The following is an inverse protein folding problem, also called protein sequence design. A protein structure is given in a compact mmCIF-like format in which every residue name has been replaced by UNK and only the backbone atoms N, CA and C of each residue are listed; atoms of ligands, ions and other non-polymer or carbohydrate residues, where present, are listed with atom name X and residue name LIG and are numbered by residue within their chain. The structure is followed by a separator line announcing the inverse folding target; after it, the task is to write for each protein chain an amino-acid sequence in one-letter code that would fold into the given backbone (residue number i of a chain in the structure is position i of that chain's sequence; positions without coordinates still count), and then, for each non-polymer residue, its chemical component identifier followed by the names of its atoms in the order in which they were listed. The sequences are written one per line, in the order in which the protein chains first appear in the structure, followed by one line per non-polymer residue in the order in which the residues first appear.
data_IF_655142660605
#
_entry.id   IF_655142660605
#
_cell.length_a   1.000
_cell.length_b   1.000
_cell.length_c   1.000
_cell.angle_alpha   90.00
_cell.angle_beta   90.00
_cell.angle_gamma   90.00
#
_symmetry.space_group_name_H-M   'P 1'
#
loop_
_entity.id
_entity.type
_entity.pdbx_description
1 polymer ?
#
# COMPACT_ATOMS: atom_id res chain seq x y z
N UNK A 1 -28.81 -10.91 42.80
CA UNK A 1 -28.75 -9.45 43.25
C UNK A 1 -26.62 -9.44 43.20
N UNK A 2 -26.54 -9.58 41.32
CA UNK A 2 -25.21 -9.08 41.41
C UNK A 2 -24.79 -8.18 41.79
N UNK A 3 -23.52 -7.82 42.55
CA UNK A 3 -23.06 -6.62 43.22
C UNK A 3 -22.06 -6.54 42.05
N UNK A 4 -21.71 -5.40 40.93
CA UNK A 4 -20.98 -5.00 39.87
C UNK A 4 -19.65 -4.76 40.68
N UNK A 5 -18.58 -4.95 40.27
CA UNK A 5 -17.31 -4.65 41.29
C UNK A 5 -17.12 -3.22 40.78
N UNK A 6 -16.59 -2.55 42.08
CA UNK A 6 -16.78 -1.03 42.04
C UNK A 6 -15.92 -0.25 40.67
N UNK A 7 -16.21 -0.03 39.84
CA UNK A 7 -15.24 0.37 38.77
C UNK A 7 -14.50 1.51 38.82
N UNK A 8 -14.42 2.49 40.00
CA UNK A 8 -13.79 3.26 40.26
C UNK A 8 -12.72 2.88 40.88
N UNK A 9 -12.60 1.64 41.82
CA UNK A 9 -11.82 1.69 42.24
C UNK A 9 -10.71 0.51 41.53
N UNK A 10 -11.25 0.51 40.07
CA UNK A 10 -10.19 -0.31 39.09
C UNK A 10 -9.80 0.86 38.38
N UNK A 11 -10.85 1.51 37.90
CA UNK A 11 -10.25 3.29 37.42
C UNK A 11 -9.60 3.54 37.91
N UNK A 12 -9.02 4.43 39.35
CA UNK A 12 -8.81 5.02 40.38
C UNK A 12 -6.86 4.37 40.29
N UNK A 13 -6.50 3.19 39.97
CA UNK A 13 -5.63 2.37 40.22
C UNK A 13 -4.07 2.64 38.33
N UNK A 14 -5.14 2.86 37.48
CA UNK A 14 -4.64 3.31 36.09
C UNK A 14 -4.56 4.48 35.99
N UNK A 15 -5.27 5.57 36.14
CA UNK A 15 -4.56 7.15 35.85
C UNK A 15 -3.96 8.03 37.16
N UNK A 16 -2.89 7.43 37.37
CA UNK A 16 -1.70 8.26 37.90
C UNK A 16 -2.29 9.56 37.53
N UNK A 17 -2.45 10.66 37.31
CA UNK A 17 -2.56 11.89 36.59
C UNK A 17 -1.43 12.53 36.85
N UNK A 18 -0.15 11.63 37.12
CA UNK A 18 1.23 12.99 36.92
C UNK A 18 2.03 11.54 35.80
N UNK A 19 1.49 10.69 35.23
CA UNK A 19 2.18 10.28 34.38
C UNK A 19 1.53 10.06 32.77
N UNK A 20 0.51 10.68 32.71
CA UNK A 20 -0.35 10.84 31.43
C UNK A 20 0.09 11.45 30.07
N UNK A 21 0.88 11.01 29.07
CA UNK A 21 1.07 11.49 27.92
C UNK A 21 -0.18 12.31 27.31
N UNK A 22 0.14 13.78 27.11
CA UNK A 22 -0.85 14.46 26.43
C UNK A 22 -0.77 14.91 25.16
N UNK A 23 -2.20 14.74 24.24
CA UNK A 23 -2.22 14.38 22.82
C UNK A 23 -1.07 15.69 21.85
N UNK A 24 -0.69 16.51 22.96
CA UNK A 24 -0.31 18.12 22.75
C UNK A 24 1.13 17.46 22.38
N UNK A 25 2.02 17.04 23.52
CA UNK A 25 3.35 16.61 23.61
C UNK A 25 3.86 15.41 22.21
N UNK A 26 2.76 14.48 22.30
CA UNK A 26 2.96 13.83 21.54
C UNK A 26 2.88 14.13 19.84
N UNK A 27 2.21 14.96 19.86
CA UNK A 27 2.06 15.95 18.17
C UNK A 27 3.40 16.47 18.44
N UNK A 28 3.73 17.01 18.85
CA UNK A 28 5.35 17.96 18.91
C UNK A 28 6.24 16.98 18.68
N UNK A 29 6.53 15.94 19.71
CA UNK A 29 7.68 15.14 19.51
C UNK A 29 7.69 14.47 18.01
N UNK A 30 6.30 13.70 17.61
CA UNK A 30 6.46 13.33 16.28
C UNK A 30 6.71 14.14 15.20
N UNK A 31 6.69 15.28 15.46
CA UNK A 31 6.67 16.78 13.89
C UNK A 31 8.30 16.52 14.44
N UNK A 32 8.98 17.07 15.85
CA UNK A 32 10.34 16.95 15.77
C UNK A 32 11.24 15.47 14.96
N UNK A 33 10.81 14.34 15.23
CA UNK A 33 11.09 13.26 14.94
C UNK A 33 11.26 13.20 13.06
N UNK A 34 10.37 13.73 12.73
CA UNK A 34 9.77 13.60 11.22
C UNK A 34 10.66 14.84 10.10
N UNK A 35 10.42 15.71 11.27
CA UNK A 35 11.47 17.03 10.40
C UNK A 35 12.88 16.99 10.60
N UNK A 36 13.40 16.18 11.58
CA UNK A 36 14.91 15.48 12.07
C UNK A 36 14.94 17.08 12.40
N UNK A 37 14.59 17.82 12.67
CA UNK A 37 15.02 19.55 13.18
C UNK A 37 13.72 20.19 14.00
N UNK A 38 14.48 20.27 15.32
CA UNK A 38 13.72 21.08 16.24
C UNK A 38 12.92 22.70 15.27
N UNK A 39 14.24 23.15 14.93
CA UNK A 39 13.51 24.05 14.11
C UNK A 39 12.48 24.19 12.86
N UNK A 40 13.14 23.40 12.36
CA UNK A 40 11.58 23.41 10.82
C UNK A 40 10.42 22.51 11.58
N UNK A 41 10.53 21.73 12.54
CA UNK A 41 9.38 21.21 13.46
C UNK A 41 8.49 22.46 14.25
N UNK A 42 9.26 23.67 14.58
CA UNK A 42 8.81 24.52 14.94
C UNK A 42 8.17 25.67 14.07
N UNK A 43 8.31 26.05 13.38
CA UNK A 43 7.74 26.40 11.99
C UNK A 43 6.71 25.55 11.27
N UNK A 44 6.56 24.00 11.01
CA UNK A 44 5.71 23.88 10.84
C UNK A 44 4.23 23.53 11.80
N UNK A 45 4.78 23.67 13.27
CA UNK A 45 3.58 23.47 14.29
C UNK A 45 2.91 25.11 14.76
N UNK A 46 3.96 26.30 13.88
CA UNK A 46 3.69 27.14 14.50
C UNK A 46 3.91 27.29 15.68
N UNK A 47 4.96 27.00 16.39
CA UNK A 47 5.18 27.27 17.49
C UNK A 47 6.99 28.04 17.71
N UNK A 48 7.05 28.48 19.07
CA UNK A 48 8.57 29.23 19.22
C UNK A 48 9.29 27.99 19.62
N UNK A 49 10.67 28.04 19.18
CA UNK A 49 11.51 26.87 19.05
C UNK A 49 11.91 26.82 20.46
N UNK A 50 11.94 27.47 21.49
CA UNK A 50 12.49 27.39 22.72
C UNK A 50 11.52 26.62 23.40
N UNK A 51 10.20 26.83 23.31
CA UNK A 51 8.95 26.10 23.44
C UNK A 51 8.87 25.06 23.43
N UNK A 52 9.13 24.20 21.78
CA UNK A 52 9.30 23.44 21.77
C UNK A 52 10.22 22.49 22.18
N UNK A 53 11.80 22.83 22.16
CA UNK A 53 12.69 22.20 22.98
C UNK A 53 12.76 22.00 24.23
N UNK A 54 11.72 22.78 24.95
CA UNK A 54 11.07 22.86 26.77
C UNK A 54 10.31 21.72 26.61
N UNK A 55 9.29 21.42 25.73
CA UNK A 55 8.36 19.90 25.85
C UNK A 55 9.24 19.02 25.48
N UNK A 56 9.86 18.67 24.36
CA UNK A 56 10.99 17.77 23.95
C UNK A 56 11.04 17.62 25.96
N UNK A 57 12.33 18.01 26.09
CA UNK A 57 12.88 18.14 27.26
C UNK A 57 11.47 17.41 28.55
N UNK A 58 10.88 18.05 28.92
CA UNK A 58 9.70 17.64 29.88
C UNK A 58 9.07 16.38 29.73
N UNK A 59 9.12 15.91 28.21
CA UNK A 59 8.51 14.64 28.18
C UNK A 59 9.83 13.37 28.19
N UNK A 60 10.86 14.04 28.08
CA UNK A 60 11.95 12.93 28.01
C UNK A 60 12.29 12.69 29.36
N UNK A 61 12.04 13.81 30.39
CA UNK A 61 12.43 13.79 32.02
C UNK A 61 10.91 13.03 32.70
N UNK A 62 9.62 12.70 31.95
CA UNK A 62 8.70 12.62 32.10
C UNK A 62 9.04 10.64 32.25
N UNK A 63 9.35 10.50 31.00
CA UNK A 63 9.68 8.85 30.23
C UNK A 63 10.89 8.57 31.19
N UNK A 64 11.75 9.14 31.47
CA UNK A 64 12.74 8.61 32.44
C UNK A 64 14.16 8.03 30.84
N UNK A 65 13.69 8.84 29.97
CA UNK A 65 14.22 8.10 28.84
C UNK A 65 14.73 9.13 27.73
N UNK A 66 15.69 9.71 27.24
CA UNK A 66 15.95 10.15 26.22
C UNK A 66 15.64 9.58 24.56
N UNK A 67 14.64 10.13 23.90
CA UNK A 67 14.01 10.36 23.22
C UNK A 67 14.63 10.77 22.07
N UNK A 68 15.39 11.65 21.78
CA UNK A 68 16.00 12.06 20.77
C UNK A 68 17.74 12.41 20.69
N UNK A 69 18.60 12.26 19.49
CA UNK A 69 19.84 12.46 20.17
C UNK A 69 20.23 13.22 18.84
N UNK A 70 21.21 14.74 19.82
CA UNK A 70 21.79 15.51 18.73
C UNK A 70 22.88 15.06 17.79
N UNK A 71 22.60 15.83 16.99
CA UNK A 71 23.38 15.38 15.45
C UNK A 71 23.77 16.42 14.70
N UNK A 72 25.43 16.75 14.16
CA UNK A 72 25.32 17.74 13.40
C UNK A 72 24.56 18.54 12.07
N UNK A 73 23.99 17.51 11.74
CA UNK A 73 22.78 17.95 10.82
C UNK A 73 21.26 17.99 11.34
N UNK A 74 21.26 18.12 12.58
CA UNK A 74 19.93 17.77 13.24
C UNK A 74 19.53 17.09 14.47
N UNK A 75 18.65 16.44 14.84
CA UNK A 75 18.24 15.24 15.69
C UNK A 75 17.54 14.25 15.06
N UNK A 76 18.25 12.91 15.56
CA UNK A 76 17.35 11.75 15.13
C UNK A 76 16.87 10.99 16.30
N UNK A 77 15.69 10.16 16.00
CA UNK A 77 15.21 9.35 17.28
C UNK A 77 16.15 8.12 18.01
N UNK A 78 16.20 8.08 19.37
CA UNK A 78 16.73 6.66 19.64
C UNK A 78 15.94 5.56 19.64
N UNK A 79 16.30 4.32 20.25
CA UNK A 79 15.27 3.28 19.87
C UNK A 79 14.18 3.50 20.63
N UNK A 80 13.75 4.01 21.86
CA UNK A 80 12.92 4.64 22.88
C UNK A 80 11.95 5.66 21.90
N UNK A 81 12.78 6.90 21.12
CA UNK A 81 12.42 7.57 20.34
C UNK A 81 11.52 7.29 18.97
N UNK A 82 12.23 5.93 18.16
CA UNK A 82 11.48 5.43 17.33
C UNK A 82 10.19 4.35 17.88
N UNK A 83 10.21 3.80 18.88
CA UNK A 83 9.08 3.09 19.31
C UNK A 83 7.67 4.05 19.63
N UNK A 84 8.92 5.27 20.43
CA UNK A 84 7.16 6.36 20.70
C UNK A 84 6.55 7.08 19.54
N UNK A 85 7.70 7.36 18.11
CA UNK A 85 7.16 7.98 17.19
C UNK A 85 5.83 6.69 16.40
N UNK A 86 6.13 5.83 16.76
CA UNK A 86 5.20 4.45 16.26
C UNK A 86 4.04 4.92 17.11
N UNK A 87 4.29 4.62 18.14
CA UNK A 87 3.12 4.55 19.00
C UNK A 87 1.71 6.24 18.58
N UNK A 88 2.84 7.43 18.65
CA UNK A 88 2.30 8.66 18.74
C UNK A 88 1.39 8.90 17.54
N UNK A 89 2.11 8.58 16.50
CA UNK A 89 1.26 8.19 14.64
C UNK A 89 -0.28 7.36 15.18
N UNK A 90 -0.02 6.23 15.15
CA UNK A 90 -1.63 5.55 16.10
C UNK A 90 -2.45 6.26 16.71
N UNK A 91 -1.99 6.96 18.23
CA UNK A 91 -2.37 7.25 19.12
C UNK A 91 -3.18 8.79 18.25
N UNK A 92 -2.47 9.39 17.37
CA UNK A 92 -2.74 10.78 16.37
C UNK A 92 -3.94 11.12 15.89
N UNK A 93 -4.04 9.77 15.35
CA UNK A 93 -4.33 8.99 13.79
C UNK A 93 -5.71 8.78 14.68
N UNK A 94 -5.84 8.24 15.47
CA UNK A 94 -7.48 7.50 16.32
C UNK A 94 -8.01 8.26 16.80
N UNK A 95 -7.32 9.85 17.58
CA UNK A 95 -8.24 10.86 17.76
C UNK A 95 -8.59 11.45 16.50
N UNK A 96 -7.99 11.68 15.20
CA UNK A 96 -8.40 12.01 14.54
C UNK A 96 -9.55 11.88 13.53
N UNK A 97 -9.51 10.07 13.96
CA UNK A 97 -10.70 9.06 13.12
C UNK A 97 -11.79 9.11 14.12
N UNK A 98 -11.75 9.54 15.43
CA UNK A 98 -12.72 9.98 16.05
C UNK A 98 -13.58 10.52 15.93
N UNK A 99 -12.69 11.99 15.80
CA UNK A 99 -13.39 13.10 15.57
C UNK A 99 -14.06 13.11 14.38
N UNK A 100 -13.61 12.85 13.15
CA UNK A 100 -13.95 12.43 11.79
C UNK A 100 -15.79 11.65 12.00
N UNK A 101 -15.58 10.46 12.55
CA UNK A 101 -16.21 9.74 12.81
C UNK A 101 -17.45 10.34 13.39
N UNK A 102 -17.41 10.94 14.91
CA UNK A 102 -18.35 11.99 15.35
C UNK A 102 -19.09 13.15 14.08
N UNK A 103 -18.20 13.89 13.79
CA UNK A 103 -18.88 14.82 12.70
C UNK A 103 -19.29 14.40 11.53
N UNK A 104 -19.57 12.66 11.42
CA UNK A 104 -20.18 12.36 10.24
C UNK A 104 -21.11 11.82 10.41
N UNK A 105 -21.84 11.36 11.53
CA UNK A 105 -23.10 10.23 12.31
C UNK A 105 -23.81 11.04 11.65
N UNK A 106 -24.07 12.05 10.98
CA UNK A 106 -25.37 13.00 10.94
C UNK A 106 -25.10 13.34 9.60
N UNK A 107 -24.18 13.07 9.08
CA UNK A 107 -23.65 13.87 7.44
C UNK A 107 -23.37 12.91 6.40
N UNK A 108 -23.23 12.99 4.92
CA UNK A 108 -22.13 12.34 4.10
C UNK A 108 -20.96 11.87 4.95
N UNK A 109 -20.48 10.69 4.01
CA UNK A 109 -19.32 10.49 4.77
C UNK A 109 -18.21 11.23 4.19
N UNK A 110 -17.28 11.54 5.30
CA UNK A 110 -16.38 12.71 4.91
C UNK A 110 -14.90 12.07 5.19
N UNK A 111 -13.76 13.01 5.68
CA UNK A 111 -12.81 12.49 5.92
C UNK A 111 -11.44 11.92 4.73
N UNK A 112 -9.86 11.90 5.00
CA UNK A 112 -9.29 11.18 4.61
C UNK A 112 -9.01 9.63 4.55
N UNK A 113 -8.91 9.17 2.91
CA UNK A 113 -8.78 8.01 3.07
C UNK A 113 -7.34 7.48 2.13
N UNK A 114 -6.49 6.89 2.94
CA UNK A 114 -5.51 6.60 1.86
C UNK A 114 -5.42 5.31 1.63
N UNK A 115 -4.90 5.27 0.58
CA UNK A 115 -4.56 3.77 -0.41
C UNK A 115 -3.11 3.89 -1.05
N UNK A 116 -2.70 2.51 -0.73
CA UNK A 116 -1.58 1.86 -1.03
C UNK A 116 -1.84 1.03 -2.34
N UNK A 117 -1.27 1.47 -3.42
CA UNK A 117 -1.48 1.12 -5.08
C UNK A 117 -0.55 0.53 -5.64
N UNK A 118 0.49 -1.04 -6.02
CA UNK A 118 0.93 -0.75 -6.99
C UNK A 118 0.93 0.13 -8.49
N UNK A 119 1.72 0.82 -8.67
CA UNK A 119 2.09 1.57 -9.98
C UNK A 119 1.20 0.81 -11.23
N UNK A 120 1.41 -0.11 -11.16
CA UNK A 120 -0.14 -0.79 -12.65
C UNK A 120 -1.55 -0.45 -12.27
N UNK A 121 -1.86 -0.92 -10.90
CA UNK A 121 -2.85 -0.54 -10.93
C UNK A 121 -3.33 0.65 -10.76
N UNK A 122 -2.31 1.40 -9.79
CA UNK A 122 -2.58 3.11 -9.22
C UNK A 122 -3.10 3.72 -11.28
N UNK A 123 -2.43 3.14 -12.01
CA UNK A 123 -2.52 3.39 -13.09
C UNK A 123 -3.96 3.79 -14.24
N UNK A 124 -4.30 2.61 -14.00
CA UNK A 124 -5.52 2.18 -14.07
C UNK A 124 -7.04 2.50 -13.22
N UNK A 125 -6.57 2.80 -11.97
CA UNK A 125 -7.49 2.93 -11.02
C UNK A 125 -7.61 3.72 -10.11
N UNK A 126 -6.37 4.75 -10.54
CA UNK A 126 -6.35 5.82 -9.59
C UNK A 126 -7.60 7.19 -10.08
N UNK A 127 -7.39 7.47 -11.25
CA UNK A 127 -8.41 8.53 -12.07
C UNK A 127 -9.50 7.70 -11.91
N UNK A 128 -10.48 6.93 -12.05
CA UNK A 128 -11.90 6.26 -12.39
C UNK A 128 -12.38 6.47 -11.01
N UNK A 129 -11.50 6.08 -9.91
CA UNK A 129 -11.88 5.80 -8.76
C UNK A 129 -11.74 7.25 -8.15
N UNK A 130 -10.96 8.38 -8.26
CA UNK A 130 -11.35 9.86 -8.41
C UNK A 130 -12.12 10.56 -8.42
N UNK A 131 -12.77 10.46 -9.68
CA UNK A 131 -14.16 10.74 -10.27
C UNK A 131 -15.81 10.44 -10.18
N UNK A 132 -15.52 8.87 -9.80
CA UNK A 132 -16.53 8.11 -8.41
C UNK A 132 -16.54 8.68 -7.41
N UNK A 133 -15.40 9.02 -6.46
CA UNK A 133 -15.65 9.31 -5.27
C UNK A 133 -16.17 10.61 -5.38
N UNK A 134 -15.72 11.27 -6.39
CA UNK A 134 -16.05 12.97 -6.16
C UNK A 134 -17.31 13.41 -6.39
N UNK A 135 -18.17 12.53 -7.17
CA UNK A 135 -19.33 12.38 -7.57
C UNK A 135 -20.22 11.93 -6.11
N UNK A 136 -19.99 10.65 -5.79
CA UNK A 136 -20.96 10.09 -4.76
C UNK A 136 -20.39 10.41 -3.18
N UNK A 137 -18.96 10.66 -2.92
CA UNK A 137 -18.68 11.22 -1.87
C UNK A 137 -17.81 12.49 -1.62
N UNK A 138 -18.33 13.75 -2.08
CA UNK A 138 -17.59 14.88 -2.48
C UNK A 138 -16.54 15.19 -1.08
N UNK A 139 -17.02 14.95 -0.12
CA UNK A 139 -16.18 15.69 1.07
C UNK A 139 -15.14 14.47 1.45
N UNK A 140 -15.17 13.19 0.53
CA UNK A 140 -13.85 12.42 0.81
C UNK A 140 -12.72 13.29 0.14
N UNK A 141 -11.49 13.10 1.04
CA UNK A 141 -10.14 13.24 -0.01
C UNK A 141 -9.65 11.79 0.04
N UNK A 142 -8.82 11.73 -0.90
CA UNK A 142 -8.41 9.84 -1.34
C UNK A 142 -7.23 10.41 -1.50
N UNK A 143 -5.94 9.92 -0.19
CA UNK A 143 -4.62 10.04 -1.01
C UNK A 143 -4.10 8.55 -1.52
N UNK A 144 -3.43 8.74 -2.70
CA UNK A 144 -2.69 7.78 -2.88
C UNK A 144 -1.48 7.67 -2.94
N UNK A 145 -0.58 6.59 -2.77
CA UNK A 145 0.67 6.44 -2.80
C UNK A 145 0.83 4.51 -3.35
N UNK A 146 2.31 5.27 -3.76
CA UNK A 146 2.42 4.31 -4.99
C UNK A 146 4.09 3.38 -4.62
N UNK A 147 3.66 2.22 -4.43
CA UNK A 147 5.04 1.41 -4.54
C UNK A 147 4.99 0.04 -4.56
N UNK A 148 5.83 -0.69 -4.61
CA UNK A 148 6.13 -2.49 -4.60
C UNK A 148 5.00 -2.84 -3.35
N UNK A 149 4.35 -3.81 -3.58
CA UNK A 149 3.58 -4.73 -2.74
C UNK A 149 4.15 -4.65 -1.60
N UNK A 150 5.29 -5.07 -1.24
CA UNK A 150 6.10 -5.51 0.30
C UNK A 150 5.99 -4.04 0.93
N UNK A 151 6.70 -2.85 0.40
CA UNK A 151 6.32 -1.49 1.29
C UNK A 151 5.04 -1.02 1.29
N UNK A 152 4.25 -1.46 0.69
CA UNK A 152 2.60 -0.98 0.86
C UNK A 152 1.97 -1.75 1.85
N UNK A 153 2.75 -3.16 1.59
CA UNK A 153 1.97 -3.95 3.24
C UNK A 153 2.65 -3.63 4.38
N UNK A 154 4.26 -3.26 4.47
CA UNK A 154 4.43 -2.20 5.65
C UNK A 154 3.66 -1.06 6.19
N UNK A 155 3.23 -0.37 5.41
CA UNK A 155 2.31 0.33 5.49
C UNK A 155 1.11 0.56 5.49
N UNK A 156 0.26 -0.07 5.43
CA UNK A 156 -0.77 -0.95 6.04
C UNK A 156 -0.61 -1.60 7.53
N UNK A 157 0.69 -2.19 7.90
CA UNK A 157 0.66 -2.40 9.57
C UNK A 157 1.39 -1.29 10.55
N UNK A 158 2.02 -0.43 9.34
CA UNK A 158 2.00 0.90 10.44
C UNK A 158 0.91 2.04 10.32
N UNK A 159 -0.44 1.33 9.66
CA UNK A 159 -1.35 2.54 9.78
C UNK A 159 -0.58 3.83 8.76
N UNK A 160 0.08 3.74 8.07
CA UNK A 160 0.24 4.71 7.05
C UNK A 160 -0.97 4.93 5.98
N UNK A 161 -1.21 3.60 5.44
CA UNK A 161 -2.32 3.04 4.56
C UNK A 161 -3.08 2.54 4.82
N UNK A 162 -4.85 3.12 4.73
CA UNK A 162 -6.13 2.91 5.61
C UNK A 162 -6.33 1.43 4.61
N UNK A 163 -6.45 1.46 3.07
CA UNK A 163 -6.71 0.87 2.44
C UNK A 163 -5.48 0.15 1.50
N UNK A 164 -5.41 -0.89 0.77
CA UNK A 164 -4.37 -1.31 0.02
C UNK A 164 -4.99 -2.19 -1.67
N UNK A 165 -3.86 -2.03 -2.37
CA UNK A 165 -4.38 -2.95 -3.40
C UNK A 165 -2.59 -4.08 -3.12
N UNK A 166 -2.87 -5.70 -3.03
CA UNK A 166 -1.24 -6.33 -3.06
C UNK A 166 -1.70 -7.33 -4.53
N UNK A 167 -0.87 -7.64 -4.76
CA UNK A 167 -0.43 -8.75 -5.55
C UNK A 167 -0.75 -10.18 -4.47
N UNK A 168 -0.40 -10.07 -2.79
CA UNK A 168 -0.21 -11.22 -2.42
C UNK A 168 -1.34 -10.68 -1.21
N UNK A 169 -2.25 -12.00 -0.40
CA UNK A 169 -2.72 -11.91 0.77
C UNK A 169 -1.92 -11.75 1.64
N UNK A 170 -2.41 -10.91 2.87
CA UNK A 170 -2.20 -10.83 3.88
C UNK A 170 -2.80 -11.93 4.93
N UNK A 171 -2.18 -12.93 5.25
CA UNK A 171 -2.36 -14.12 5.95
C UNK A 171 -2.38 -13.54 7.37
N UNK A 172 -1.99 -12.02 7.64
CA UNK A 172 -1.77 -11.85 9.52
C UNK A 172 -3.04 -11.62 10.17
N UNK A 173 -3.33 -11.74 11.79
CA UNK A 173 -4.24 -11.19 11.97
C UNK A 173 -4.50 -10.07 12.34
N UNK A 174 -5.87 -9.42 12.19
CA UNK A 174 -5.81 -7.57 11.63
C UNK A 174 -5.47 -7.49 10.56
N UNK A 175 -6.12 -7.92 9.66
CA UNK A 175 -5.97 -7.48 8.13
C UNK A 175 -6.86 -8.78 7.56
N UNK A 176 -8.30 -7.81 6.56
CA UNK A 176 -8.75 -8.94 5.91
C UNK A 176 -8.07 -8.46 4.40
N UNK A 177 -8.36 -9.71 3.64
CA UNK A 177 -7.89 -10.06 1.88
C UNK A 177 -8.55 -10.87 1.21
N UNK A 178 -9.39 -9.76 0.18
CA UNK A 178 -10.53 -10.27 -0.36
C UNK A 178 -9.77 -10.40 -2.21
N UNK A 179 -9.68 -11.33 -2.98
CA UNK A 179 -9.57 -11.20 -4.49
C UNK A 179 -10.40 -10.47 -5.02
N UNK A 180 -10.03 -9.17 -5.46
CA UNK A 180 -10.08 -8.46 -6.57
C UNK A 180 -10.19 -8.54 -8.04
N UNK A 181 -9.54 -9.28 -8.46
CA UNK A 181 -9.50 -9.92 -9.94
C UNK A 181 -8.23 -10.97 -10.14
N UNK A 182 -7.74 -11.26 -11.33
CA UNK A 182 -6.98 -12.04 -11.50
C UNK A 182 -6.60 -11.36 -12.88
N UNK A 183 -4.88 -10.98 -13.40
CA UNK A 183 -4.99 -10.48 -14.20
C UNK A 183 -3.66 -11.90 -14.97
N UNK A 184 -3.72 -11.50 -16.38
CA UNK A 184 -3.03 -12.36 -17.07
C UNK A 184 -1.68 -12.42 -17.38
N UNK A 185 -0.85 -12.73 -17.10
CA UNK A 185 0.81 -12.56 -17.76
C UNK A 185 1.45 -12.73 -19.02
N UNK A 186 1.80 -12.14 -19.86
CA UNK A 186 2.33 -12.43 -21.11
C UNK A 186 3.68 -12.48 -21.12
N UNK A 187 4.48 -13.47 -21.86
CA UNK A 187 5.45 -13.25 -22.76
C UNK A 187 5.63 -11.88 -23.56
N UNK A 188 6.87 -11.22 -23.22
CA UNK A 188 7.10 -10.10 -24.03
C UNK A 188 8.23 -9.98 -25.14
N UNK A 189 8.79 -10.31 -26.24
CA UNK A 189 10.12 -10.50 -26.97
C UNK A 189 9.80 -9.04 -28.00
N UNK A 190 11.44 -8.54 -28.45
CA UNK A 190 11.16 -7.85 -29.74
C UNK A 190 10.74 -8.06 -31.11
N UNK A 191 10.22 -7.96 -32.09
CA UNK A 191 9.64 -8.01 -32.93
C UNK A 191 10.67 -8.85 -33.78
N UNK A 192 12.14 -8.45 -33.91
CA UNK A 192 13.02 -9.92 -34.84
C UNK A 192 12.86 -10.97 -34.25
N UNK A 193 11.63 -11.18 -33.27
CA UNK A 193 12.43 -13.05 -32.73
C UNK A 193 11.25 -13.64 -32.92
N UNK A 194 11.06 -15.05 -34.21
CA UNK A 194 9.67 -15.21 -34.53
C UNK A 194 9.19 -16.51 -33.28
N UNK A 195 8.18 -15.99 -31.99
CA UNK A 195 7.30 -16.47 -30.73
C UNK A 195 5.86 -17.17 -31.72
N UNK A 196 5.78 -18.15 -31.59
CA UNK A 196 4.20 -18.03 -31.95
C UNK A 196 2.90 -17.11 -31.24
N UNK A 197 2.00 -17.17 -30.97
CA UNK A 197 0.68 -16.11 -30.59
C UNK A 197 0.44 -16.77 -28.80
N UNK A 198 0.67 -18.39 -28.58
CA UNK A 198 0.76 -18.76 -27.23
C UNK A 198 1.85 -19.92 -27.77
N UNK A 199 2.75 -19.73 -26.20
CA UNK A 199 4.33 -20.21 -26.22
C UNK A 199 4.25 -20.89 -24.45
N UNK A 200 5.14 -22.09 -24.29
CA UNK A 200 4.73 -22.39 -23.23
C UNK A 200 6.19 -21.65 -22.47
N UNK A 201 6.30 -21.90 -21.44
CA UNK A 201 7.41 -21.15 -20.78
C UNK A 201 9.11 -21.85 -20.62
N UNK A 202 9.06 -23.36 -21.27
CA UNK A 202 9.91 -23.91 -21.57
C UNK A 202 10.98 -23.37 -23.22
N UNK A 203 9.86 -22.62 -24.02
CA UNK A 203 10.80 -21.46 -24.80
C UNK A 203 11.59 -20.65 -24.69
N UNK A 204 11.84 -20.34 -23.05
CA UNK A 204 12.71 -19.24 -22.60
C UNK A 204 13.83 -19.24 -22.29
N UNK A 205 14.17 -20.76 -21.93
CA UNK A 205 15.35 -21.68 -21.70
C UNK A 205 16.17 -21.10 -22.39
N UNK A 206 17.28 -20.60 -21.98
CA UNK A 206 18.45 -20.40 -22.72
C UNK A 206 18.32 -18.17 -22.78
N UNK A 207 17.40 -18.31 -23.12
CA UNK A 207 16.49 -16.65 -23.63
C UNK A 207 17.34 -15.37 -22.52
N UNK A 208 18.07 -15.04 -22.33
CA UNK A 208 18.37 -14.06 -21.11
C UNK A 208 16.59 -13.05 -21.13
N UNK A 209 16.46 -13.02 -19.95
CA UNK A 209 15.49 -12.71 -19.14
C UNK A 209 15.63 -11.09 -18.97
N UNK A 210 15.06 -9.71 -18.91
CA UNK A 210 14.87 -9.17 -18.15
C UNK A 210 13.75 -8.77 -17.41
N UNK A 211 13.69 -8.68 -16.10
CA UNK A 211 12.90 -9.34 -15.04
C UNK A 211 13.17 -7.92 -14.09
N UNK A 212 12.33 -7.83 -13.22
CA UNK A 212 12.25 -7.09 -12.13
C UNK A 212 13.24 -7.75 -10.37
N UNK A 213 13.42 -7.60 -10.20
CA UNK A 213 14.74 -7.77 -9.03
C UNK A 213 14.13 -8.77 -8.00
N UNK A 214 14.90 -9.65 -7.40
CA UNK A 214 14.34 -10.61 -6.16
C UNK A 214 13.74 -9.75 -5.14
N UNK A 215 12.09 -10.05 -4.60
CA UNK A 215 11.43 -9.52 -3.61
C UNK A 215 10.78 -8.59 -4.21
N UNK A 216 10.54 -8.66 -5.82
CA UNK A 216 9.54 -8.27 -5.93
C UNK A 216 8.51 -9.20 -6.35
N UNK A 217 7.23 -9.02 -6.31
CA UNK A 217 6.03 -10.52 -6.21
C UNK A 217 5.93 -11.15 -7.22
N UNK A 218 6.51 -9.92 -8.59
CA UNK A 218 5.85 -10.35 -9.95
C UNK A 218 7.44 -11.62 -10.30
N UNK A 219 8.09 -10.72 -9.84
CA UNK A 219 9.54 -12.35 -10.13
C UNK A 219 9.25 -13.53 -9.61
N UNK A 220 9.48 -13.14 -7.79
CA UNK A 220 8.87 -14.23 -7.53
C UNK A 220 7.67 -15.28 -8.25
N UNK A 221 6.77 -15.40 -8.10
CA UNK A 221 5.86 -15.83 -9.11
C UNK A 221 6.27 -15.95 -10.45
N UNK A 222 7.05 -15.90 -11.26
CA UNK A 222 7.68 -15.76 -12.30
C UNK A 222 8.75 -17.31 -12.13
N UNK A 223 10.14 -16.85 -10.90
CA UNK A 223 10.91 -17.76 -10.83
C UNK A 223 9.86 -19.32 -10.17
N UNK A 224 8.96 -19.12 -9.55
CA UNK A 224 7.66 -20.45 -9.35
C UNK A 224 6.95 -20.96 -10.42
N UNK A 225 6.84 -20.13 -11.23
CA UNK A 225 6.22 -20.54 -12.81
C UNK A 225 7.22 -22.25 -13.46
N UNK A 226 8.41 -21.17 -13.59
CA UNK A 226 9.85 -22.06 -14.32
C UNK A 226 10.12 -23.05 -13.67
N UNK A 227 10.30 -22.90 -12.12
CA UNK A 227 10.50 -24.38 -11.30
C UNK A 227 9.22 -25.30 -11.16
N UNK A 228 8.30 -24.66 -11.86
CA UNK A 228 7.06 -26.14 -11.58
C UNK A 228 6.74 -27.09 -13.09
N UNK A 229 7.57 -26.38 -13.74
CA UNK A 229 7.81 -27.39 -15.29
C UNK A 229 9.71 -27.64 -15.33
N UNK A 230 9.88 -27.59 -14.02
CA UNK A 230 11.98 -28.49 -14.27
C UNK A 230 12.16 -27.47 -14.18
N UNK A 231 12.41 -26.27 -15.04
CA UNK A 231 13.15 -25.18 -15.86
C UNK A 231 13.45 -23.80 -14.30
N UNK A 232 14.63 -23.42 -14.78
CA UNK A 232 14.99 -22.28 -14.49
C UNK A 232 14.58 -20.70 -15.26
N UNK A 233 14.45 -19.56 -14.87
CA UNK A 233 14.51 -18.12 -15.56
C UNK A 233 16.28 -18.05 -16.06
N UNK A 234 16.80 -17.59 -17.22
CA UNK A 234 18.15 -17.09 -17.53
C UNK A 234 17.87 -15.61 -17.26
N UNK A 235 18.50 -15.26 -16.19
CA UNK A 235 18.11 -13.65 -16.07
C UNK A 235 19.22 -12.75 -16.28
N UNK A 236 19.55 -12.24 -17.55
CA UNK A 236 20.06 -11.30 -18.11
C UNK A 236 20.36 -9.97 -17.65
N UNK A 237 19.11 -9.41 -17.67
CA UNK A 237 18.98 -7.52 -16.68
C UNK A 237 18.01 -7.86 -15.91
N UNK A 238 18.30 -6.77 -14.25
CA UNK A 238 17.73 -6.55 -13.12
C UNK A 238 17.00 -5.60 -13.20
N UNK A 239 15.77 -5.29 -13.45
CA UNK A 239 15.36 -3.92 -13.33
C UNK A 239 14.28 -3.58 -12.73
N UNK A 240 13.73 -2.72 -11.53
CA UNK A 240 12.05 -2.87 -11.31
C UNK A 240 11.47 -1.67 -11.95
N UNK A 241 11.39 -1.19 -13.21
CA UNK A 241 10.58 -0.03 -13.74
C UNK A 241 10.34 -1.00 -14.96
N UNK A 242 8.97 -1.07 -15.13
CA UNK A 242 8.18 -1.52 -16.07
C UNK A 242 8.51 -0.96 -17.33
N UNK A 243 8.53 0.57 -17.58
CA UNK A 243 9.08 1.39 -18.48
C UNK A 243 10.36 0.76 -19.02
N UNK A 244 11.19 0.85 -18.55
CA UNK A 244 12.66 0.54 -19.05
C UNK A 244 12.57 -1.13 -19.04
N UNK A 245 12.42 -1.90 -18.24
CA UNK A 245 11.97 -3.55 -19.44
C UNK A 245 11.16 -3.69 -20.69
N UNK A 246 10.20 -2.76 -20.51
CA UNK A 246 9.58 -2.67 -22.01
C UNK A 246 10.35 -2.23 -22.90
N UNK A 247 11.37 -1.15 -23.09
CA UNK A 247 12.49 -0.53 -23.97
C UNK A 247 13.34 -1.65 -24.28
N UNK A 248 13.77 -2.01 -23.27
CA UNK A 248 15.34 -2.98 -23.27
C UNK A 248 14.71 -4.57 -24.19
N UNK A 249 12.85 -4.60 -23.52
CA UNK A 249 12.83 -5.39 -24.67
C UNK A 249 12.18 -5.11 -25.98
N UNK A 250 12.28 -4.07 -26.41
CA UNK A 250 11.80 -3.52 -27.67
C UNK A 250 12.98 -3.40 -28.29
N UNK A 251 14.33 -3.00 -27.69
CA UNK A 251 15.47 -3.26 -28.13
C UNK A 251 16.13 -5.07 -28.26
N UNK A 252 15.66 -5.62 -28.11
CA UNK A 252 16.66 -7.11 -28.09
C UNK A 252 17.11 -7.60 -26.91
N UNK A 253 17.43 -7.06 -26.05
CA UNK A 253 18.28 -7.05 -25.03
C UNK A 253 18.06 -8.80 -24.14
N UNK A 254 16.61 -9.42 -24.75
CA UNK A 254 15.94 -10.23 -23.91
C UNK A 254 14.15 -10.02 -24.08
N UNK A 255 14.14 -11.34 -23.70
CA UNK A 255 12.20 -11.17 -23.27
C UNK A 255 12.25 -10.91 -21.74
N UNK A 256 10.71 -10.82 -21.68
CA UNK A 256 10.07 -10.41 -20.28
C UNK A 256 8.68 -11.40 -20.27
N UNK A 257 8.16 -11.17 -18.91
CA UNK A 257 7.11 -11.74 -18.68
C UNK A 257 6.24 -10.29 -17.56
N UNK A 258 5.34 -10.29 -18.29
CA UNK A 258 4.71 -8.77 -17.77
C UNK A 258 3.01 -8.93 -17.94
N UNK A 259 2.36 -8.29 -17.26
CA UNK A 259 0.82 -8.21 -17.12
C UNK A 259 0.11 -7.42 -18.60
N UNK A 260 -0.81 -7.90 -18.97
CA UNK A 260 -1.08 -7.96 -20.48
C UNK A 260 -1.75 -6.33 -20.45
N UNK A 261 -2.02 -5.77 -19.63
CA UNK A 261 -2.40 -4.41 -19.75
C UNK A 261 -1.31 -3.50 -19.82
N UNK A 262 0.29 -3.92 -18.88
CA UNK A 262 1.16 -2.79 -19.01
C UNK A 262 1.65 -3.05 -20.04
N UNK A 263 1.57 -3.85 -21.34
CA UNK A 263 2.07 -3.94 -22.82
C UNK A 263 1.28 -3.82 -23.79
N UNK A 264 0.04 -2.85 -23.32
CA UNK A 264 -0.85 -2.83 -24.32
C UNK A 264 -0.50 -1.87 -25.63
N UNK A 265 0.01 -0.70 -24.75
CA UNK A 265 -0.02 0.50 -25.80
C UNK A 265 1.22 -0.09 -26.92
N UNK A 266 2.48 -0.76 -26.24
CA UNK A 266 3.74 -1.14 -26.89
C UNK A 266 3.34 -2.21 -27.77
N UNK A 267 2.28 -3.22 -27.58
CA UNK A 267 1.95 -3.63 -28.57
C UNK A 267 0.79 -3.60 -29.76
N UNK A 268 0.06 -2.59 -29.12
CA UNK A 268 -0.98 -1.47 -30.21
C UNK A 268 -0.06 -1.12 -31.39
N UNK A 269 1.02 -0.18 -30.90
CA UNK A 269 2.27 0.35 -31.78
C UNK A 269 3.21 -0.42 -32.46
N UNK A 270 3.03 -1.90 -32.40
CA UNK A 270 3.96 -2.74 -32.94
C UNK A 270 5.42 -2.71 -32.37
N UNK A 271 6.10 -1.90 -31.41
CA UNK A 271 7.08 -2.26 -30.53
C UNK A 271 7.52 -3.21 -30.29
N UNK A 272 6.89 -4.07 -29.33
CA UNK A 272 7.07 -5.18 -29.02
C UNK A 272 5.86 -6.13 -29.28
N UNK A 273 6.35 -7.31 -29.38
CA UNK A 273 5.28 -8.39 -29.67
C UNK A 273 4.81 -9.44 -28.34
N UNK A 274 4.17 -9.94 -28.36
CA UNK A 274 3.14 -10.52 -27.04
C UNK A 274 2.64 -12.08 -27.59
N UNK A 275 3.42 -13.26 -26.19
CA UNK A 275 2.61 -14.60 -26.63
C UNK A 275 1.93 -14.81 -25.38
N UNK A 276 0.66 -15.07 -25.14
CA UNK A 276 0.15 -15.92 -24.43
C UNK A 276 1.17 -17.42 -23.72
N UNK A 277 0.86 -17.38 -22.29
CA UNK A 277 1.58 -18.28 -21.64
C UNK A 277 0.72 -19.92 -22.09
N UNK A 278 1.54 -20.95 -22.94
CA UNK A 278 0.76 -21.89 -22.70
C UNK A 278 -0.06 -22.69 -21.54
N UNK A 279 -1.38 -23.39 -21.67
CA UNK A 279 -1.47 -24.07 -20.47
C UNK A 279 -0.28 -24.78 -19.41
N UNK A 280 -0.81 -24.31 -18.06
CA UNK A 280 -2.22 -23.66 -17.82
C UNK A 280 -2.53 -21.82 -18.28
N UNK A 281 -1.40 -21.63 -18.44
CA UNK A 281 -1.28 -19.78 -18.37
C UNK A 281 -0.61 -19.82 -17.22
N UNK A 282 -0.63 -18.10 -17.14
CA UNK A 282 0.14 -17.57 -15.64
C UNK A 282 -0.48 -16.24 -14.99
N UNK A 283 -1.17 -16.86 -14.26
CA UNK A 283 -1.97 -15.38 -13.83
C UNK A 283 -1.64 -15.29 -12.45
N UNK A 284 -1.82 -13.78 -11.94
CA UNK A 284 -1.68 -12.94 -11.15
C UNK A 284 -2.72 -12.77 -10.23
N UNK A 285 -3.06 -13.05 -9.12
CA UNK A 285 -4.19 -11.94 -8.14
C UNK A 285 -3.63 -10.96 -7.65
N UNK A 286 -4.62 -10.11 -7.70
CA UNK A 286 -5.06 -8.61 -6.88
C UNK A 286 -5.96 -8.76 -5.93
N UNK A 287 -5.29 -8.23 -5.14
CA UNK A 287 -6.39 -8.37 -3.66
C UNK A 287 -6.27 -6.94 -3.23
N UNK A 288 -7.51 -6.62 -2.59
CA UNK A 288 -7.79 -5.33 -1.58
C UNK A 288 -7.55 -5.68 0.02
N UNK A 289 -7.02 -5.38 0.29
CA UNK A 289 -6.25 -5.60 2.03
C UNK A 289 -7.17 -4.28 2.57
N UNK A 290 -7.84 -4.96 3.96
CA UNK A 290 -8.25 -3.74 4.68
C UNK A 290 -8.06 -4.36 6.26
N UNK A 291 -8.07 -2.77 6.94
CA UNK A 291 -7.37 -3.65 8.41
C UNK A 291 -8.75 -4.20 9.03
N UNK A 292 -8.47 -4.96 10.03
CA UNK A 292 -9.57 -5.48 10.86
C UNK A 292 -9.71 -5.40 12.28
N UNK A 293 -8.55 -4.64 12.83
CA UNK A 293 -7.79 -4.92 13.90
C UNK A 293 -8.63 -3.68 14.74
N UNK A 294 -9.48 -3.20 14.01
CA UNK A 294 -10.39 -1.40 14.47
C UNK A 294 -11.17 -1.00 13.44
N UNK A 295 -12.27 -0.57 13.84
CA UNK A 295 -13.45 -0.44 13.08
C UNK A 295 -12.92 1.18 11.94
N UNK A 296 -13.51 0.98 11.41
CA UNK A 296 -13.34 1.84 9.27
C UNK A 296 -14.10 2.87 9.86
N UNK A 297 -13.72 4.02 9.65
CA UNK A 297 -14.48 5.34 9.66
C UNK A 297 -15.30 5.02 8.25
N UNK A 298 -16.43 6.20 8.26
CA UNK A 298 -17.30 5.87 7.38
C UNK A 298 -16.72 6.40 6.23
N UNK A 299 -15.73 7.20 6.22
CA UNK A 299 -15.42 7.50 4.67
C UNK A 299 -14.44 6.57 4.20
N UNK A 300 -13.50 5.56 4.68
CA UNK A 300 -13.12 4.25 4.19
C UNK A 300 -14.02 3.49 3.94
N UNK A 301 -14.95 2.79 5.09
CA UNK A 301 -16.04 2.05 4.11
C UNK A 301 -16.82 2.36 3.03
N UNK A 302 -17.26 3.74 2.96
CA UNK A 302 -17.47 4.07 1.47
C UNK A 302 -16.26 4.20 0.21
N UNK A 303 -14.85 3.86 0.54
CA UNK A 303 -14.27 3.88 -0.93
C UNK A 303 -13.83 2.58 -0.55
N UNK A 304 -14.42 1.74 0.23
CA UNK A 304 -14.00 0.07 0.51
C UNK A 304 -14.72 -0.64 -0.60
N UNK A 305 -16.19 0.10 -0.83
CA UNK A 305 -17.09 -0.38 -1.54
C UNK A 305 -16.64 0.09 -2.91
N UNK A 306 -16.43 1.08 -3.08
CA UNK A 306 -16.41 2.07 -3.83
C UNK A 306 -15.21 1.34 -5.50
N UNK A 307 -14.65 0.97 -4.49
CA UNK A 307 -13.34 0.13 -4.78
C UNK A 307 -13.05 -0.91 -6.12
N UNK A 308 -13.95 -1.78 -5.30
CA UNK A 308 -14.60 -2.70 -6.16
C UNK A 308 -14.94 -2.78 -7.60
N UNK A 309 -15.96 -1.90 -7.14
CA UNK A 309 -17.34 -1.32 -8.29
C UNK A 309 -16.13 -0.37 -9.76
N UNK A 310 -15.39 0.13 -9.10
CA UNK A 310 -14.62 0.90 -9.96
C UNK A 310 -13.85 -0.39 -10.88
N UNK A 311 -13.50 -0.68 -9.91
CA UNK A 311 -12.30 -2.42 -10.90
C UNK A 311 -13.21 -3.37 -11.54
N UNK A 312 -14.37 -3.49 -11.40
CA UNK A 312 -15.32 -4.44 -12.29
C UNK A 312 -15.75 -3.52 -12.94
N UNK A 313 -16.19 -2.48 -13.36
CA UNK A 313 -16.19 -1.78 -14.49
C UNK A 313 -15.19 -1.68 -15.44
N UNK A 314 -14.28 -1.30 -15.09
CA UNK A 314 -13.08 -1.40 -15.51
C UNK A 314 -12.52 -2.27 -16.76
N UNK A 315 -12.95 -3.55 -15.88
CA UNK A 315 -13.01 -5.28 -16.38
C UNK A 315 -13.85 -4.80 -17.66
N UNK A 316 -15.18 -5.20 -17.09
CA UNK A 316 -16.70 -5.47 -17.75
C UNK A 316 -16.21 -4.33 -18.89
N UNK A 317 -15.67 -3.13 -19.15
CA UNK A 317 -15.19 -2.33 -20.30
C UNK A 317 -13.95 -2.45 -21.20
N UNK A 318 -13.40 -3.48 -20.52
CA UNK A 318 -12.36 -4.16 -21.69
C UNK A 318 -10.99 -3.17 -21.17
N UNK A 319 -11.21 -1.89 -20.06
CA UNK A 319 -10.39 -1.11 -20.32
C UNK A 319 -9.25 -1.99 -19.27
N UNK A 320 -9.07 -2.41 -18.63
CA UNK A 320 -7.87 -3.73 -17.87
C UNK A 320 -8.06 -4.82 -19.00
N UNK A 321 -6.86 -4.71 -19.89
CA UNK A 321 -6.67 -5.91 -20.87
C UNK A 321 -6.32 -7.04 -20.16
N UNK A 322 -6.86 -8.18 -20.03
CA UNK A 322 -6.41 -9.67 -19.54
C UNK A 322 -6.59 -9.91 -18.48
N UNK A 323 -7.54 -9.08 -17.81
CA UNK A 323 -7.95 -9.07 -16.38
C UNK A 323 -9.70 -9.78 -16.47
N UNK A 324 -9.71 -10.76 -15.60
CA UNK A 324 -11.31 -11.17 -15.64
C UNK A 324 -11.39 -11.15 -13.98
N UNK A 325 -12.76 -11.21 -13.43
CA UNK A 325 -13.01 -11.36 -12.35
C UNK A 325 -13.17 -12.33 -12.06
N UNK A 326 -12.72 -12.34 -10.44
CA UNK A 326 -12.87 -13.66 -9.90
C UNK A 326 -14.54 -14.22 -9.47
N UNK A 327 -15.10 -15.31 -9.89
CA UNK A 327 -16.67 -16.02 -9.42
C UNK A 327 -16.77 -15.66 -8.00
N UNK A 328 -15.94 -15.40 -7.08
CA UNK A 328 -16.69 -15.00 -5.84
C UNK A 328 -16.26 -13.22 -5.24
N UNK A 329 -15.90 -12.61 -6.05
CA UNK A 329 -16.70 -11.55 -5.63
C UNK A 329 -17.57 -10.69 -5.45
N UNK A 330 -18.64 -11.70 -5.16
CA UNK A 330 -20.15 -10.83 -4.62
C UNK A 330 -19.62 -10.56 -2.94
N UNK A 331 -19.52 -9.60 -2.79
CA UNK A 331 -19.27 -9.03 -1.44
C UNK A 331 -20.83 -9.20 -0.45
N UNK A 332 -20.81 -10.25 0.08
CA UNK A 332 -21.83 -10.81 0.64
C UNK A 332 -22.40 -9.75 1.42
N UNK A 333 -23.62 -9.40 0.70
CA UNK A 333 -25.08 -8.32 1.42
C UNK A 333 -25.61 -9.36 2.62
N UNK A 334 -24.64 -9.54 3.87
CA UNK A 334 -25.92 -10.22 4.91
C UNK A 334 -25.45 -9.01 6.53
#
# INVERSE_FOLDING_TARGET
MYQMPNIQKIYGQIIDTTMTLDTKQLRYFYEIAQQGSVTRASQVLNVAQPALSLHLRRLEERLGTSLMLRTRTGVVPTEAGRLLMERARHILDEIARTQEDIRSLDGAPSGVVRLGLPGTISALVSLPLIKAARQRYPQITINIAEAMSGFISGWLREGKSDLAILYHPLQERGFRSDILLEEELLILWAQAWPMPPKAALARLQGVPLVLPSRGNGLRDLIDEAFRAQGASATVGIEIDSYANIKSLVAEGFGASILPAYAVQAETRMGTICTSRIADPGLWRRAHVIQPTARPMTRAQSAIAELLPQVVADLVAKGAWSGARATAGGAIGAD
#
